data_IF_211523703732
#
_entry.id   IF_211523703732
#
_cell.length_a   1.000
_cell.length_b   1.000
_cell.length_c   1.000
_cell.angle_alpha   90.00
_cell.angle_beta   90.00
_cell.angle_gamma   90.00
#
_symmetry.space_group_name_H-M   'P 1'
#
loop_
_entity.id
_entity.type
_entity.pdbx_description
1 polymer ?
#
# COMPACT_ATOMS: atom_id res chain seq x y z
N UNK A 1 26.48 14.28 -24.16
CA UNK A 1 26.68 14.59 -23.16
C UNK A 1 28.23 14.06 -22.52
N UNK A 2 28.43 14.94 -21.60
CA UNK A 2 30.02 15.04 -21.12
C UNK A 2 30.50 13.54 -20.23
N UNK A 3 31.93 13.90 -20.89
CA UNK A 3 32.47 12.09 -20.58
C UNK A 3 32.72 12.03 -19.11
N UNK A 4 32.97 13.48 -18.09
CA UNK A 4 32.61 12.88 -16.87
C UNK A 4 31.44 12.78 -16.17
N UNK A 5 30.31 13.13 -16.87
CA UNK A 5 28.89 12.54 -16.81
C UNK A 5 28.48 11.35 -16.95
N UNK A 6 29.53 10.70 -17.97
CA UNK A 6 28.89 9.13 -18.17
C UNK A 6 29.91 8.60 -17.13
N UNK A 7 31.21 8.77 -17.37
CA UNK A 7 32.40 8.10 -15.55
C UNK A 7 31.22 7.92 -14.25
N UNK A 8 30.88 9.30 -14.22
CA UNK A 8 30.15 9.03 -12.91
C UNK A 8 28.68 8.31 -12.92
N UNK A 9 27.89 8.11 -14.40
CA UNK A 9 27.04 6.92 -14.35
C UNK A 9 27.30 5.23 -14.56
N UNK A 10 28.76 5.26 -14.87
CA UNK A 10 29.52 3.86 -14.77
C UNK A 10 30.05 3.70 -13.34
N UNK A 11 30.10 4.60 -12.34
CA UNK A 11 30.71 4.34 -11.00
C UNK A 11 29.32 4.30 -10.07
N UNK A 12 28.06 4.86 -10.48
CA UNK A 12 26.98 4.30 -9.83
C UNK A 12 26.45 2.86 -10.20
N UNK A 13 26.85 2.62 -11.27
CA UNK A 13 26.22 1.08 -11.67
C UNK A 13 24.92 0.76 -11.83
N UNK A 14 24.30 -0.34 -12.22
CA UNK A 14 22.94 -0.49 -12.79
C UNK A 14 22.34 0.35 -11.57
N UNK A 15 20.53 0.43 -12.26
CA UNK A 15 19.61 1.21 -11.10
C UNK A 15 18.69 1.39 -11.60
N UNK A 16 17.50 1.69 -11.10
CA UNK A 16 16.32 1.94 -11.82
C UNK A 16 15.65 2.78 -12.44
N UNK A 17 17.02 3.53 -13.13
CA UNK A 17 17.50 4.32 -14.10
C UNK A 17 18.18 4.44 -14.93
N UNK A 18 19.20 3.35 -15.27
CA UNK A 18 20.50 3.48 -15.63
C UNK A 18 20.94 1.43 -15.28
N UNK A 19 21.16 1.25 -16.91
CA UNK A 19 21.30 -0.56 -17.45
C UNK A 19 22.44 -0.40 -18.27
N UNK A 20 23.35 -1.58 -18.45
CA UNK A 20 24.36 -1.44 -18.71
C UNK A 20 24.14 -2.48 -20.05
N UNK A 21 24.72 -2.41 -21.25
CA UNK A 21 24.42 -3.45 -22.34
C UNK A 21 25.61 -3.54 -23.02
N UNK A 22 26.19 -4.78 -23.69
CA UNK A 22 27.44 -5.16 -24.83
C UNK A 22 27.16 -4.13 -25.92
N UNK A 23 25.93 -4.56 -26.36
CA UNK A 23 25.21 -4.37 -27.57
C UNK A 23 24.29 -3.52 -27.69
N UNK A 24 24.08 -3.02 -28.94
CA UNK A 24 21.97 -2.89 -29.10
C UNK A 24 21.52 -4.29 -29.68
N UNK A 25 20.72 -4.53 -29.31
CA UNK A 25 19.55 -5.59 -29.38
C UNK A 25 18.16 -5.57 -28.69
N UNK A 26 17.44 -6.45 -28.79
CA UNK A 26 16.33 -6.54 -28.57
C UNK A 26 16.23 -6.46 -26.71
N UNK A 27 16.85 -6.46 -26.05
CA UNK A 27 17.46 -6.34 -24.82
C UNK A 27 17.19 -4.77 -24.27
N UNK A 28 17.76 -4.23 -25.57
CA UNK A 28 18.06 -2.20 -25.15
C UNK A 28 16.82 -1.96 -25.37
N UNK A 29 15.90 -2.71 -26.33
CA UNK A 29 14.41 -1.98 -26.70
C UNK A 29 13.43 -2.46 -25.76
N UNK A 30 13.64 -3.72 -25.05
CA UNK A 30 13.03 -3.85 -23.44
C UNK A 30 13.16 -3.32 -22.54
N UNK A 31 14.48 -2.86 -22.10
CA UNK A 31 15.17 -1.90 -21.40
C UNK A 31 14.48 -0.28 -21.10
N UNK A 32 14.64 -0.23 -22.56
CA UNK A 32 13.88 1.17 -22.83
C UNK A 32 12.43 1.14 -22.76
N UNK A 33 11.36 0.02 -23.17
CA UNK A 33 10.38 0.22 -22.41
C UNK A 33 9.87 0.28 -21.57
N UNK A 34 10.72 -1.26 -20.41
CA UNK A 34 10.52 -1.13 -19.18
C UNK A 34 10.81 0.33 -18.62
N UNK A 35 11.74 1.19 -18.60
CA UNK A 35 11.75 2.63 -18.41
C UNK A 35 10.96 3.41 -18.21
N UNK A 36 10.46 3.37 -20.16
CA UNK A 36 9.41 4.31 -20.36
C UNK A 36 8.11 4.22 -19.61
N UNK A 37 7.96 3.23 -18.71
CA UNK A 37 6.95 2.68 -18.48
C UNK A 37 6.60 2.91 -16.40
N UNK A 38 8.27 3.35 -16.10
CA UNK A 38 8.60 3.16 -15.05
C UNK A 38 9.06 4.77 -14.94
N UNK A 39 9.10 5.69 -15.66
CA UNK A 39 9.18 7.44 -15.54
C UNK A 39 10.42 7.71 -15.98
N UNK A 40 10.92 7.09 -17.14
CA UNK A 40 12.34 6.80 -17.67
C UNK A 40 13.73 6.17 -17.21
N UNK A 41 14.61 6.71 -17.70
CA UNK A 41 16.13 5.99 -18.10
C UNK A 41 17.12 6.51 -18.91
N UNK A 42 18.24 5.35 -18.54
CA UNK A 42 19.57 6.06 -19.65
C UNK A 42 19.98 4.12 -19.89
N UNK A 43 19.63 4.27 -20.81
CA UNK A 43 20.51 2.67 -21.35
C UNK A 43 22.22 3.31 -22.05
N UNK A 44 23.35 2.38 -21.60
CA UNK A 44 24.78 2.60 -22.04
C UNK A 44 25.42 1.08 -22.63
N UNK A 45 24.82 1.04 -23.82
CA UNK A 45 25.39 0.10 -24.71
C UNK A 45 27.00 0.55 -25.14
N UNK A 46 27.74 -0.51 -25.15
CA UNK A 46 29.56 -1.03 -24.96
C UNK A 46 30.02 -1.15 -23.72
N UNK A 47 29.00 -1.26 -22.23
CA UNK A 47 29.54 -1.73 -21.21
C UNK A 47 28.96 -2.96 -21.06
N UNK A 48 29.53 -3.80 -20.35
CA UNK A 48 29.24 -4.73 -19.71
C UNK A 48 28.95 -4.63 -18.06
N UNK A 49 27.73 -5.70 -17.43
CA UNK A 49 27.32 -5.22 -16.37
C UNK A 49 28.22 -5.12 -14.86
N UNK A 50 29.65 -5.31 -15.48
CA UNK A 50 30.50 -4.85 -13.98
C UNK A 50 31.17 -3.70 -14.45
N UNK A 51 30.39 -2.95 -15.16
CA UNK A 51 30.62 -1.29 -15.81
C UNK A 51 32.38 -1.31 -16.58
N UNK A 52 32.91 -2.45 -17.00
CA UNK A 52 33.90 -2.84 -18.18
C UNK A 52 33.40 -2.23 -19.71
N UNK A 53 34.31 -1.45 -19.97
CA UNK A 53 33.71 -0.71 -21.22
C UNK A 53 34.04 -1.43 -22.56
N UNK A 54 33.67 -1.98 -23.36
CA UNK A 54 34.04 -2.67 -23.91
C UNK A 54 33.81 -2.59 -26.07
N UNK A 55 33.15 -1.13 -25.88
CA UNK A 55 32.50 -0.62 -27.10
C UNK A 55 31.64 -1.10 -27.92
N UNK A 56 30.93 -0.13 -28.34
CA UNK A 56 29.94 -0.65 -29.54
C UNK A 56 30.53 -1.06 -30.51
N UNK A 57 29.87 -2.72 -30.55
CA UNK A 57 31.32 -2.90 -31.77
C UNK A 57 31.02 -2.71 -33.11
N UNK A 58 32.23 -3.29 -34.11
CA UNK A 58 31.57 -3.15 -35.35
C UNK A 58 31.63 -2.36 -36.59
N UNK A 59 32.03 -1.30 -36.32
CA UNK A 59 32.32 0.18 -37.11
C UNK A 59 31.48 1.44 -36.58
N UNK A 60 30.95 2.65 -37.43
CA UNK A 60 30.22 3.55 -36.71
C UNK A 60 29.08 3.03 -36.45
N UNK A 61 27.89 3.57 -35.70
CA UNK A 61 26.71 3.30 -34.89
C UNK A 61 26.18 4.04 -35.83
N UNK A 62 25.13 3.18 -36.89
CA UNK A 62 24.28 3.42 -37.50
C UNK A 62 22.65 3.99 -36.14
N UNK A 63 22.81 5.31 -36.10
CA UNK A 63 21.83 5.25 -35.07
C UNK A 63 20.28 5.91 -35.47
N UNK A 64 20.39 6.00 -37.03
CA UNK A 64 19.11 5.92 -37.73
C UNK A 64 18.67 4.48 -37.71
N UNK A 65 19.35 3.66 -37.98
CA UNK A 65 19.04 2.27 -37.69
C UNK A 65 18.24 2.30 -36.63
N UNK A 66 18.84 2.26 -35.70
CA UNK A 66 18.32 1.85 -33.83
C UNK A 66 17.05 2.46 -33.44
N UNK A 67 17.10 4.05 -33.91
CA UNK A 67 15.94 4.54 -33.89
C UNK A 67 14.47 4.15 -34.61
N UNK A 68 14.67 3.98 -36.12
CA UNK A 68 13.77 3.02 -36.62
C UNK A 68 13.39 1.57 -35.93
N UNK A 69 14.74 1.03 -35.71
CA UNK A 69 13.97 -0.42 -35.15
C UNK A 69 13.31 -0.33 -33.67
N UNK A 70 13.82 0.69 -32.62
CA UNK A 70 12.86 0.92 -31.66
C UNK A 70 11.68 1.65 -32.42
N UNK A 71 11.45 2.15 -33.15
CA UNK A 71 9.91 3.19 -33.45
C UNK A 71 9.20 1.78 -33.79
N UNK A 72 10.11 0.92 -34.66
CA UNK A 72 9.24 -0.35 -35.31
C UNK A 72 8.71 -1.52 -34.09
N UNK A 73 9.72 -1.46 -33.44
CA UNK A 73 9.31 -2.81 -32.27
C UNK A 73 8.71 -2.31 -30.88
N UNK A 74 8.32 -1.11 -30.76
CA UNK A 74 7.55 -0.47 -29.66
C UNK A 74 6.25 -0.05 -30.05
N UNK A 75 4.98 -0.03 -29.13
CA UNK A 75 3.78 0.29 -29.31
C UNK A 75 3.16 0.90 -27.99
N UNK A 76 3.07 2.63 -27.82
CA UNK A 76 3.24 3.70 -28.70
C UNK A 76 4.80 3.44 -28.92
N UNK A 77 5.13 3.89 -30.43
CA UNK A 77 6.31 4.19 -30.90
C UNK A 77 7.21 5.36 -29.66
N UNK A 78 8.38 4.66 -29.24
CA UNK A 78 9.25 5.21 -28.63
C UNK A 78 10.35 6.21 -29.20
N UNK A 79 10.67 7.02 -29.12
CA UNK A 79 12.24 7.16 -29.95
C UNK A 79 13.33 8.33 -28.55
N UNK A 80 14.06 7.50 -28.21
CA UNK A 80 14.93 7.94 -27.24
C UNK A 80 15.71 8.73 -28.02
N UNK A 81 16.33 9.67 -27.05
CA UNK A 81 17.37 10.40 -27.28
C UNK A 81 18.56 9.54 -27.00
N UNK A 82 19.61 9.53 -28.30
CA UNK A 82 20.87 9.15 -28.47
C UNK A 82 22.24 10.19 -28.56
N UNK A 83 23.15 9.73 -27.24
CA UNK A 83 24.31 10.58 -27.40
C UNK A 83 25.27 9.35 -27.76
N UNK A 84 26.78 9.52 -28.79
CA UNK A 84 27.64 9.33 -28.44
C UNK A 84 28.64 10.04 -27.52
N UNK A 85 29.58 9.04 -27.04
CA UNK A 85 30.60 9.16 -25.92
C UNK A 85 31.45 8.58 -26.05
N UNK A 86 33.27 8.83 -26.07
CA UNK A 86 34.05 8.05 -26.56
C UNK A 86 34.87 8.01 -24.76
N UNK A 87 35.08 6.63 -24.23
CA UNK A 87 35.51 6.30 -23.43
C UNK A 87 37.29 5.59 -23.26
N UNK A 88 38.01 5.77 -22.96
CA UNK A 88 39.61 4.69 -23.64
C UNK A 88 39.54 4.34 -24.77
N UNK A 89 39.14 5.24 -25.46
CA UNK A 89 39.39 4.71 -27.54
C UNK A 89 38.19 3.92 -27.91
N UNK A 90 37.21 3.98 -26.63
CA UNK A 90 36.42 3.05 -27.12
C UNK A 90 34.69 4.00 -26.83
N UNK A 91 34.06 3.66 -28.23
CA UNK A 91 32.19 4.44 -28.36
C UNK A 91 31.63 3.93 -27.54
N UNK A 92 30.59 4.35 -26.75
CA UNK A 92 29.96 4.23 -25.69
C UNK A 92 28.34 5.07 -26.53
N UNK A 93 27.41 4.56 -26.61
CA UNK A 93 26.04 5.07 -27.03
C UNK A 93 25.44 5.22 -25.84
N UNK A 94 24.36 6.42 -25.45
CA UNK A 94 23.62 6.39 -24.21
C UNK A 94 22.60 7.11 -24.93
N UNK A 95 21.48 5.59 -24.95
CA UNK A 95 20.06 5.95 -24.97
C UNK A 95 19.03 6.43 -24.06
N UNK A 96 18.82 7.49 -23.60
CA UNK A 96 18.16 8.25 -22.97
C UNK A 96 16.60 8.20 -23.24
N UNK A 97 15.74 7.96 -22.07
CA UNK A 97 13.70 7.92 -22.85
C UNK A 97 13.49 8.68 -21.27
N UNK A 98 12.73 9.56 -21.45
CA UNK A 98 11.83 10.59 -20.34
C UNK A 98 11.03 9.45 -19.87
N UNK A 99 10.41 10.07 -19.33
CA UNK A 99 8.86 10.02 -19.10
C UNK A 99 7.87 10.04 -20.09
N UNK A 100 7.13 9.23 -20.63
CA UNK A 100 5.89 9.03 -21.33
C UNK A 100 4.67 9.25 -21.36
N UNK A 101 4.30 10.35 -22.16
CA UNK A 101 2.76 10.58 -21.67
C UNK A 101 1.72 9.33 -21.85
N UNK A 102 1.84 8.59 -22.53
CA UNK A 102 0.91 7.74 -22.95
C UNK A 102 1.47 6.50 -22.81
N UNK A 103 0.64 5.29 -21.69
CA UNK A 103 1.14 4.17 -21.32
C UNK A 103 -0.15 3.18 -21.23
N UNK A 104 0.15 2.09 -20.77
CA UNK A 104 1.49 1.32 -21.23
C UNK A 104 2.11 1.22 -22.37
N UNK A 105 3.62 1.59 -22.88
CA UNK A 105 4.43 0.98 -23.77
C UNK A 105 4.68 -0.58 -23.97
N UNK A 106 4.16 -1.31 -25.14
CA UNK A 106 4.41 -2.40 -25.42
C UNK A 106 5.73 -2.53 -26.79
N UNK A 107 6.57 -3.69 -26.07
CA UNK A 107 7.52 -4.29 -27.07
C UNK A 107 6.89 -6.16 -27.56
N UNK A 108 7.31 -6.77 -28.45
CA UNK A 108 6.56 -7.59 -29.07
C UNK A 108 5.12 -8.20 -28.45
N UNK A 109 4.02 -7.44 -28.19
CA UNK A 109 2.84 -7.40 -27.46
C UNK A 109 3.25 -7.65 -25.91
N UNK A 110 3.93 -7.02 -25.30
CA UNK A 110 4.63 -7.19 -23.92
C UNK A 110 4.78 -6.30 -23.47
N UNK A 111 3.91 -5.74 -22.46
CA UNK A 111 4.41 -4.25 -21.56
C UNK A 111 5.56 -5.18 -20.45
N UNK A 112 6.62 -4.54 -20.23
CA UNK A 112 7.71 -4.50 -19.12
C UNK A 112 7.65 -3.19 -18.35
N UNK A 113 7.93 -3.26 -16.79
CA UNK A 113 8.34 -2.45 -15.93
C UNK A 113 9.19 -2.46 -15.33
N UNK A 114 10.25 -1.49 -15.25
CA UNK A 114 11.33 -1.31 -14.19
C UNK A 114 11.29 -1.40 -12.57
N UNK A 115 11.64 -2.41 -12.07
CA UNK A 115 12.08 -2.45 -10.46
C UNK A 115 13.49 -2.61 -10.27
N UNK A 116 13.63 -1.80 -9.53
CA UNK A 116 15.57 -1.27 -9.23
C UNK A 116 15.96 -1.87 -10.50
N UNK A 117 17.15 -2.57 -10.34
CA UNK A 117 18.01 -2.89 -11.53
C UNK A 117 17.28 -4.32 -12.45
N UNK A 118 15.53 -4.29 -12.41
CA UNK A 118 15.32 -5.67 -13.10
C UNK A 118 14.09 -5.01 -14.52
N UNK A 119 14.01 -5.70 -14.83
CA UNK A 119 12.62 -5.08 -15.55
C UNK A 119 11.34 -6.90 -15.70
N UNK A 120 10.53 -6.26 -15.32
CA UNK A 120 9.55 -6.92 -15.15
C UNK A 120 8.09 -6.98 -15.80
N UNK A 121 7.88 -8.54 -16.21
CA UNK A 121 6.82 -8.24 -17.06
C UNK A 121 5.63 -8.25 -16.58
N UNK A 122 4.51 -7.08 -17.27
CA UNK A 122 3.19 -6.45 -16.33
C UNK A 122 2.38 -7.83 -16.25
N UNK A 123 1.55 -7.69 -15.55
CA UNK A 123 0.40 -8.79 -15.68
C UNK A 123 -0.81 -7.86 -16.38
N UNK A 124 -1.82 -8.42 -16.38
CA UNK A 124 -3.04 -8.18 -17.31
C UNK A 124 -3.32 -6.79 -16.62
N UNK A 125 -3.67 -6.74 -15.07
CA UNK A 125 -4.33 -5.72 -14.19
C UNK A 125 -3.14 -4.62 -14.19
N UNK A 126 -1.56 -5.20 -14.36
CA UNK A 126 -0.76 -3.87 -14.24
C UNK A 126 -0.83 -2.87 -15.71
N UNK A 127 -1.48 -3.87 -16.70
CA UNK A 127 -1.68 -2.86 -17.75
C UNK A 127 -2.73 -2.04 -18.29
N UNK A 128 -4.06 -2.56 -17.56
CA UNK A 128 -5.09 -1.87 -17.32
C UNK A 128 -5.31 -0.69 -16.66
N UNK A 129 -4.20 -0.95 -15.62
CA UNK A 129 -4.04 0.12 -14.41
C UNK A 129 -3.22 1.39 -15.09
N UNK A 130 -2.72 1.11 -15.49
CA UNK A 130 -1.35 2.08 -15.85
C UNK A 130 -2.47 2.64 -17.10
N UNK A 131 -3.03 1.96 -18.00
CA UNK A 131 -3.70 2.50 -19.35
C UNK A 131 -5.11 3.74 -18.73
N UNK A 132 -5.37 3.00 -17.85
CA UNK A 132 -6.74 3.97 -17.32
C UNK A 132 -5.81 5.28 -16.70
N UNK A 133 -4.91 4.93 -15.93
CA UNK A 133 -4.39 6.29 -15.05
C UNK A 133 -3.59 6.96 -16.14
N UNK A 134 -3.21 6.56 -17.81
CA UNK A 134 -2.54 7.64 -18.39
C UNK A 134 -3.94 8.55 -18.88
N UNK A 135 -5.18 8.16 -19.29
CA UNK A 135 -6.39 8.53 -19.48
C UNK A 135 -7.09 9.96 -18.15
N UNK A 136 -6.46 9.55 -17.55
CA UNK A 136 -7.24 9.82 -16.02
C UNK A 136 -8.44 9.26 -15.63
N UNK A 137 -8.20 7.78 -16.12
CA UNK A 137 -9.83 7.21 -15.74
C UNK A 137 -9.52 6.49 -14.88
N UNK A 138 -10.74 6.30 -14.41
CA UNK A 138 -10.68 4.85 -13.00
C UNK A 138 -11.53 4.66 -13.57
N UNK A 139 -12.23 2.98 -12.72
CA UNK A 139 -12.47 2.07 -13.31
C UNK A 139 -14.20 2.39 -12.60
N UNK A 140 -14.32 3.33 -11.62
CA UNK A 140 -15.68 3.62 -11.68
C UNK A 140 -16.37 4.96 -11.97
N UNK A 141 -15.67 5.41 -12.90
CA UNK A 141 -15.82 6.25 -14.17
C UNK A 141 -16.04 5.64 -15.25
N UNK A 142 -15.60 4.32 -15.86
CA UNK A 142 -16.41 3.55 -16.84
C UNK A 142 -17.50 3.41 -16.91
N UNK A 143 -18.54 3.08 -17.71
CA UNK A 143 -19.62 2.61 -18.16
C UNK A 143 -19.99 1.32 -17.99
N UNK A 144 -21.06 1.29 -17.13
CA UNK A 144 -21.59 -0.13 -16.65
C UNK A 144 -22.94 -0.19 -17.63
N UNK A 145 -22.20 -1.01 -18.93
CA UNK A 145 -23.20 -1.38 -19.53
C UNK A 145 -24.40 -2.03 -19.65
N UNK A 146 -24.08 -3.06 -18.28
CA UNK A 146 -25.21 -4.13 -17.66
C UNK A 146 -26.50 -3.22 -17.24
N UNK A 147 -26.26 -1.84 -16.71
CA UNK A 147 -27.25 -1.03 -16.00
C UNK A 147 -27.67 0.04 -17.07
N UNK A 148 -28.61 0.64 -16.92
CA UNK A 148 -29.89 1.72 -17.21
C UNK A 148 -30.32 2.55 -16.53
N UNK A 149 -30.95 3.88 -16.75
CA UNK A 149 -31.67 4.84 -16.10
C UNK A 149 -32.75 4.19 -15.26
N UNK A 150 -33.33 3.31 -15.87
CA UNK A 150 -34.51 2.19 -15.33
C UNK A 150 -34.11 1.93 -14.10
N UNK A 151 -32.78 1.00 -13.40
CA UNK A 151 -32.31 0.57 -12.55
C UNK A 151 -32.09 1.74 -11.83
N UNK A 152 -31.78 2.68 -12.18
CA UNK A 152 -31.66 3.68 -10.62
C UNK A 152 -33.24 3.64 -9.80
N UNK A 153 -32.94 3.98 -8.12
CA UNK A 153 -34.12 4.25 -7.36
C UNK A 153 -34.02 5.51 -7.14
N UNK A 154 -35.46 6.23 -7.52
CA UNK A 154 -35.21 8.13 -6.75
C UNK A 154 -35.58 7.83 -5.45
N UNK A 155 -35.72 6.70 -5.13
CA UNK A 155 -35.20 7.50 -2.92
C UNK A 155 -34.28 7.13 -2.79
N UNK A 156 -32.75 6.69 -3.36
CA UNK A 156 -31.15 6.51 -3.05
C UNK A 156 -30.87 7.81 -3.50
N UNK A 157 -31.23 8.50 -4.54
CA UNK A 157 -30.88 9.91 -5.28
C UNK A 157 -31.39 10.77 -4.11
N UNK A 158 -32.94 10.46 -3.59
CA UNK A 158 -33.25 11.69 -2.95
C UNK A 158 -32.76 11.66 -1.60
N UNK A 159 -32.49 10.58 -1.03
CA UNK A 159 -31.72 10.36 0.17
C UNK A 159 -29.94 10.71 -0.34
N UNK A 160 -29.66 10.73 -1.17
CA UNK A 160 -28.25 11.67 -1.64
C UNK A 160 -28.68 13.29 -1.52
N UNK A 161 -29.93 13.31 -2.20
CA UNK A 161 -29.89 15.11 -2.33
C UNK A 161 -30.42 15.85 -0.63
N UNK A 162 -30.41 14.78 0.18
CA UNK A 162 -30.78 15.56 1.54
C UNK A 162 -29.40 15.34 2.29
N UNK A 163 -28.60 14.27 2.30
CA UNK A 163 -27.20 14.89 2.74
C UNK A 163 -26.41 15.74 1.95
N UNK A 164 -26.70 16.13 0.87
CA UNK A 164 -26.20 17.04 0.11
C UNK A 164 -26.94 18.43 1.19
N UNK A 165 -27.84 18.66 1.08
CA UNK A 165 -28.66 19.65 1.37
C UNK A 165 -28.12 19.80 3.10
N UNK A 166 -27.95 19.00 3.93
CA UNK A 166 -27.42 18.98 5.01
C UNK A 166 -25.73 19.50 5.18
N UNK A 167 -25.03 18.39 4.49
CA UNK A 167 -24.28 19.09 4.05
C UNK A 167 -23.46 20.28 3.90
N UNK A 168 -24.30 21.22 2.83
CA UNK A 168 -23.63 22.40 2.58
C UNK A 168 -24.41 23.33 2.90
N UNK A 169 -25.93 23.06 3.72
CA UNK A 169 -26.39 24.14 4.19
C UNK A 169 -27.42 24.90 3.15
N UNK A 170 -27.57 24.24 2.18
CA UNK A 170 -28.22 25.19 0.85
C UNK A 170 -29.04 23.90 0.21
N UNK A 171 -30.32 24.34 -0.01
CA UNK A 171 -31.04 23.64 -0.74
C UNK A 171 -30.86 23.28 -2.16
N UNK A 172 -30.69 21.99 -2.61
CA UNK A 172 -30.82 21.53 -4.16
C UNK A 172 -31.67 21.26 -4.71
N UNK A 173 -32.02 22.15 -6.04
CA UNK A 173 -33.27 22.20 -7.11
C UNK A 173 -33.11 21.39 -7.95
N UNK A 174 -31.67 21.04 -8.44
CA UNK A 174 -31.45 20.18 -9.80
C UNK A 174 -32.55 18.71 -9.64
N UNK A 175 -32.67 18.55 -10.84
CA UNK A 175 -33.71 17.17 -11.19
C UNK A 175 -32.60 15.87 -11.13
N UNK A 176 -33.06 15.38 -10.73
CA UNK A 176 -31.93 13.59 -10.71
C UNK A 176 -30.95 13.59 -11.98
N UNK A 177 -31.42 13.54 -12.81
CA UNK A 177 -30.06 13.27 -14.25
C UNK A 177 -29.66 14.48 -14.30
N UNK A 178 -29.49 15.93 -13.65
CA UNK A 178 -29.02 16.96 -13.81
C UNK A 178 -27.97 16.85 -12.62
N UNK A 179 -28.55 16.72 -11.75
CA UNK A 179 -27.56 16.26 -10.18
C UNK A 179 -26.41 15.03 -10.13
N UNK A 180 -26.90 14.26 -11.02
CA UNK A 180 -26.13 12.68 -11.17
C UNK A 180 -25.15 13.25 -12.30
N UNK A 181 -25.21 13.99 -13.64
CA UNK A 181 -24.60 14.44 -14.40
C UNK A 181 -23.35 15.46 -13.89
N UNK A 182 -23.75 16.07 -12.79
CA UNK A 182 -22.95 17.13 -11.78
C UNK A 182 -21.56 16.54 -11.07
N UNK A 183 -21.96 15.90 -10.82
CA UNK A 183 -21.13 14.26 -10.11
C UNK A 183 -20.35 13.50 -11.22
N UNK A 184 -20.73 13.67 -12.40
CA UNK A 184 -19.87 12.79 -13.45
C UNK A 184 -20.42 11.45 -13.26
N UNK A 185 -21.43 11.18 -12.79
CA UNK A 185 -22.49 9.37 -12.88
C UNK A 185 -23.03 9.24 -14.23
N UNK A 186 -23.75 10.32 -14.70
CA UNK A 186 -23.83 9.82 -15.89
C UNK A 186 -22.59 10.52 -16.92
N UNK A 187 -22.78 9.94 -18.33
CA UNK A 187 -21.96 9.93 -19.12
C UNK A 187 -23.44 10.58 -20.23
N UNK A 188 -22.54 11.08 -20.91
CA UNK A 188 -23.63 11.62 -22.53
C UNK A 188 -24.52 10.08 -22.95
N UNK A 189 -25.69 10.52 -23.45
CA UNK A 189 -26.57 9.39 -23.41
C UNK A 189 -27.11 8.64 -22.66
N UNK A 190 -27.25 9.72 -21.13
CA UNK A 190 -27.86 8.81 -20.01
C UNK A 190 -27.06 7.50 -19.81
N UNK A 191 -25.82 7.22 -20.08
CA UNK A 191 -25.17 6.29 -19.83
C UNK A 191 -24.96 5.97 -18.16
N UNK A 192 -24.73 5.35 -17.62
CA UNK A 192 -24.21 5.01 -15.96
C UNK A 192 -23.29 4.71 -15.62
N UNK A 193 -22.53 5.04 -15.27
CA UNK A 193 -21.02 4.95 -14.40
C UNK A 193 -20.82 3.71 -13.37
N UNK A 194 -20.19 3.12 -13.00
CA UNK A 194 -19.93 1.92 -12.17
C UNK A 194 -20.15 2.78 -11.14
N UNK A 195 -20.14 4.22 -10.70
CA UNK A 195 -20.09 4.38 -9.79
C UNK A 195 -21.39 4.79 -9.48
N UNK A 196 -22.06 5.40 -10.26
CA UNK A 196 -24.05 5.79 -10.16
C UNK A 196 -24.98 4.09 -10.03
N UNK A 197 -24.04 2.77 -10.56
CA UNK A 197 -24.53 1.87 -10.86
C UNK A 197 -24.55 1.57 -8.90
N UNK A 198 -23.43 1.24 -8.39
CA UNK A 198 -22.96 1.09 -6.77
C UNK A 198 -23.92 2.12 -5.79
N UNK A 199 -24.09 3.55 -6.48
CA UNK A 199 -24.50 4.13 -5.26
C UNK A 199 -26.41 4.30 -5.77
N UNK A 200 -26.86 4.41 -6.53
CA UNK A 200 -28.13 4.38 -6.68
C UNK A 200 -29.04 3.17 -7.50
N UNK A 201 -28.21 2.35 -7.60
CA UNK A 201 -29.11 1.42 -8.48
C UNK A 201 -30.11 0.65 -7.38
N UNK A 202 -31.04 0.06 -8.08
CA UNK A 202 -31.71 -0.61 -6.97
C UNK A 202 -31.64 -1.54 -6.31
N UNK A 203 -30.67 -2.42 -7.55
CA UNK A 203 -30.16 -4.14 -7.10
C UNK A 203 -28.35 -3.48 -7.27
N UNK A 204 -27.58 -3.44 -6.08
CA UNK A 204 -25.92 -3.27 -6.53
C UNK A 204 -25.24 -4.12 -6.70
N UNK A 205 -24.41 -4.23 -7.80
CA UNK A 205 -23.59 -5.29 -8.11
C UNK A 205 -22.95 -6.23 -6.97
N UNK A 206 -22.84 -7.34 -7.45
CA UNK A 206 -22.59 -8.65 -6.31
C UNK A 206 -21.45 -8.23 -5.82
N UNK A 207 -20.43 -7.10 -6.55
CA UNK A 207 -19.30 -6.91 -5.83
C UNK A 207 -18.94 -5.93 -5.24
N UNK A 208 -20.44 -5.55 -4.79
CA UNK A 208 -20.68 -4.68 -3.63
C UNK A 208 -21.07 -5.34 -2.10
N UNK A 209 -21.23 -6.65 -2.43
CA UNK A 209 -21.63 -7.31 -1.07
C UNK A 209 -20.44 -7.05 -0.32
N UNK A 210 -20.40 -6.90 1.21
CA UNK A 210 -19.75 -7.20 2.55
C UNK A 210 -19.90 -8.32 3.52
N UNK A 211 -19.10 -9.59 3.81
CA UNK A 211 -19.48 -10.35 4.38
C UNK A 211 -18.90 -9.89 6.13
N UNK A 212 -19.51 -9.33 6.89
CA UNK A 212 -19.29 -9.28 8.24
C UNK A 212 -19.73 -10.02 9.22
N UNK A 213 -18.76 -10.89 9.89
CA UNK A 213 -18.87 -11.85 10.86
C UNK A 213 -18.67 -11.78 12.14
N UNK A 214 -19.42 -11.94 13.53
CA UNK A 214 -18.92 -11.95 14.69
C UNK A 214 -18.64 -13.23 15.42
N UNK A 215 -17.29 -13.77 15.66
CA UNK A 215 -16.67 -14.91 15.88
C UNK A 215 -16.70 -14.97 17.79
N UNK A 216 -17.00 -15.67 18.39
CA UNK A 216 -16.77 -15.78 19.45
C UNK A 216 -15.27 -15.93 20.01
N UNK A 217 -14.77 -15.76 21.15
CA UNK A 217 -13.27 -15.88 21.56
C UNK A 217 -12.41 -14.67 19.95
N UNK A 218 -11.34 -15.51 20.62
CA UNK A 218 -10.45 -15.25 19.64
C UNK A 218 -9.95 -15.74 17.82
N UNK A 219 -10.14 -17.12 17.65
CA UNK A 219 -10.26 -17.50 16.32
C UNK A 219 -11.71 -17.34 15.47
N UNK A 220 -11.85 -18.16 14.68
CA UNK A 220 -12.67 -18.46 13.52
C UNK A 220 -13.65 -19.69 13.75
N UNK A 221 -13.78 -20.41 15.13
CA UNK A 221 -13.91 -21.60 15.27
C UNK A 221 -15.82 -21.57 15.79
N UNK A 222 -16.59 -20.56 16.23
CA UNK A 222 -17.35 -20.45 16.18
C UNK A 222 -18.33 -18.80 16.30
N UNK A 223 -19.02 -18.98 15.03
CA UNK A 223 -19.60 -17.44 14.88
C UNK A 223 -20.79 -17.32 15.26
N UNK A 224 -21.09 -16.02 16.33
CA UNK A 224 -22.17 -15.61 16.57
C UNK A 224 -23.23 -15.08 15.62
N UNK A 225 -22.78 -14.44 14.86
CA UNK A 225 -23.11 -14.05 13.88
C UNK A 225 -22.87 -13.56 12.24
N UNK A 226 -23.05 -14.16 11.31
CA UNK A 226 -23.01 -13.96 9.77
C UNK A 226 -23.74 -13.44 9.15
N UNK A 227 -23.02 -11.80 8.53
CA UNK A 227 -24.24 -11.33 7.66
C UNK A 227 -23.76 -11.30 6.10
N UNK A 228 -24.12 -10.95 5.28
CA UNK A 228 -23.82 -10.73 4.17
C UNK A 228 -24.88 -9.42 3.68
N UNK A 229 -24.04 -8.41 4.18
CA UNK A 229 -24.34 -6.97 4.08
C UNK A 229 -24.35 -6.74 2.22
N UNK A 230 -25.60 -6.31 1.55
CA UNK A 230 -25.27 -6.11 -0.01
C UNK A 230 -26.67 -4.50 -0.29
N UNK A 231 -26.23 -4.03 0.21
CA UNK A 231 -26.72 -2.45 -0.13
C UNK A 231 -26.04 -1.49 -1.02
N UNK A 232 -26.83 -0.18 -1.26
CA UNK A 232 -26.03 0.79 -1.77
C UNK A 232 -24.91 1.33 -0.81
N UNK A 233 -23.95 1.77 -0.91
CA UNK A 233 -22.37 1.94 -0.42
C UNK A 233 -22.70 3.01 0.88
N UNK A 234 -23.70 3.86 0.33
CA UNK A 234 -23.94 4.61 1.89
C UNK A 234 -24.37 3.82 2.84
N UNK A 235 -26.13 3.10 2.62
CA UNK A 235 -26.69 2.60 3.38
C UNK A 235 -25.51 1.27 3.78
N UNK A 236 -25.06 0.95 3.14
CA UNK A 236 -23.60 -0.39 3.27
C UNK A 236 -22.77 0.15 4.29
N UNK A 237 -22.01 1.29 4.29
CA UNK A 237 -21.76 2.11 5.33
C UNK A 237 -22.20 1.94 7.03
N UNK A 238 -23.66 2.11 6.56
CA UNK A 238 -24.21 2.82 8.38
C UNK A 238 -24.31 1.50 8.47
N UNK A 239 -25.01 0.03 7.79
CA UNK A 239 -25.34 -0.95 8.56
C UNK A 239 -23.82 -1.73 8.93
N UNK A 240 -22.78 -1.85 7.97
CA UNK A 240 -21.69 -2.60 8.66
C UNK A 240 -21.43 -1.23 9.70
N UNK A 241 -21.07 -0.14 9.86
CA UNK A 241 -21.07 0.66 11.35
C UNK A 241 -22.00 0.09 12.90
N UNK A 242 -23.36 -0.07 12.09
CA UNK A 242 -24.37 -0.67 12.76
C UNK A 242 -23.77 -2.15 13.28
N UNK A 243 -23.29 -2.70 12.60
CA UNK A 243 -22.92 -4.57 12.57
C UNK A 243 -21.86 -4.12 14.14
N UNK A 244 -20.88 -3.50 13.37
CA UNK A 244 -19.31 -3.34 14.58
C UNK A 244 -19.77 -2.91 15.48
N UNK A 245 -20.70 -1.83 15.85
CA UNK A 245 -20.73 -1.51 16.96
C UNK A 245 -21.85 -1.94 18.39
N UNK A 246 -22.63 -2.99 17.80
CA UNK A 246 -23.40 -3.87 18.72
C UNK A 246 -22.39 -5.06 18.70
N UNK A 247 -21.17 -5.19 17.81
CA UNK A 247 -20.57 -6.62 18.45
C UNK A 247 -19.64 -6.28 19.24
N UNK A 248 -18.96 -5.15 19.42
CA UNK A 248 -17.85 -4.80 20.80
C UNK A 248 -18.98 -4.25 21.58
N UNK A 249 -17.38 -4.47 22.59
CA UNK A 249 -17.89 -4.15 24.52
C UNK A 249 -18.37 -2.53 24.34
N UNK A 250 -18.95 -2.08 25.43
CA UNK A 250 -19.50 -1.12 26.10
C UNK A 250 -18.72 -0.99 27.43
N UNK A 251 -18.01 0.01 27.79
CA UNK A 251 -17.68 -0.08 28.94
C UNK A 251 -17.92 1.23 29.74
N UNK A 252 -18.28 1.13 30.86
CA UNK A 252 -18.77 2.65 31.66
C UNK A 252 -17.50 3.36 32.55
N UNK A 253 -17.02 4.41 31.66
CA UNK A 253 -15.85 5.14 32.69
C UNK A 253 -16.81 6.39 33.65
N UNK A 254 -16.42 5.96 34.91
CA UNK A 254 -16.98 6.84 35.79
C UNK A 254 -16.41 8.62 35.90
N UNK A 255 -16.75 9.41 35.43
CA UNK A 255 -15.88 11.28 35.36
C UNK A 255 -16.78 11.42 36.62
N UNK A 256 -15.60 11.57 37.39
CA UNK A 256 -15.61 12.69 38.55
C UNK A 256 -15.62 13.81 38.39
N UNK A 257 -15.94 14.67 37.79
CA UNK A 257 -15.86 16.30 37.32
C UNK A 257 -17.08 17.08 38.37
N UNK A 258 -16.70 17.51 39.49
CA UNK A 258 -16.73 18.41 40.47
C UNK A 258 -18.73 18.24 40.73
N UNK A 259 -18.98 17.51 41.81
CA UNK A 259 -19.80 17.01 42.31
C UNK A 259 -21.08 16.35 41.35
N UNK A 260 -20.84 16.01 40.44
CA UNK A 260 -21.80 14.86 39.41
C UNK A 260 -21.14 14.09 38.86
N UNK A 261 -21.52 12.72 39.53
CA UNK A 261 -21.49 11.25 38.79
C UNK A 261 -22.07 11.42 37.37
N UNK A 262 -21.17 11.55 36.55
CA UNK A 262 -21.50 11.34 34.83
C UNK A 262 -21.14 9.67 35.03
N UNK A 263 -22.55 8.73 34.10
CA UNK A 263 -21.75 7.41 33.47
C UNK A 263 -21.41 8.11 32.29
N UNK A 264 -20.42 8.12 31.59
CA UNK A 264 -20.22 8.05 29.94
C UNK A 264 -19.91 7.18 29.08
N UNK A 265 -20.73 6.23 28.34
CA UNK A 265 -20.39 5.27 27.70
C UNK A 265 -18.83 5.30 27.06
N UNK A 266 -18.17 4.32 27.43
CA UNK A 266 -16.74 4.02 27.01
C UNK A 266 -16.51 2.74 25.61
N UNK A 267 -16.63 3.07 24.38
CA UNK A 267 -16.34 2.61 23.31
C UNK A 267 -15.22 1.45 23.56
N UNK A 268 -15.00 0.52 23.49
CA UNK A 268 -13.53 -0.34 23.50
C UNK A 268 -12.76 -0.01 22.23
N UNK A 269 -13.19 0.41 20.95
CA UNK A 269 -12.41 1.32 20.21
C UNK A 269 -13.62 2.16 19.48
N UNK A 270 -12.46 3.48 19.22
CA UNK A 270 -13.26 4.68 19.03
C UNK A 270 -14.56 5.09 18.01
N UNK A 271 -15.57 4.80 17.74
CA UNK A 271 -15.74 4.94 17.12
C UNK A 271 -16.33 5.68 15.64
N UNK A 272 -15.20 7.16 16.15
CA UNK A 272 -14.61 7.52 14.89
C UNK A 272 -13.45 6.94 14.11
N UNK A 273 -12.60 6.37 14.68
CA UNK A 273 -11.56 5.83 14.12
C UNK A 273 -12.58 4.20 13.34
N UNK A 274 -13.39 3.97 13.96
CA UNK A 274 -14.10 2.75 13.24
C UNK A 274 -14.83 3.30 12.26
N UNK A 275 -15.21 4.63 11.79
CA UNK A 275 -16.24 4.96 10.64
C UNK A 275 -15.06 5.30 9.74
N UNK A 276 -14.09 5.83 9.99
CA UNK A 276 -13.12 6.13 8.82
C UNK A 276 -12.24 4.64 8.41
N UNK A 277 -12.31 3.37 9.45
CA UNK A 277 -12.05 2.43 8.74
C UNK A 277 -13.02 1.46 7.46
N UNK A 278 -14.15 2.01 8.05
CA UNK A 278 -15.30 1.38 7.55
C UNK A 278 -15.67 2.39 5.93
N UNK A 279 -15.40 3.51 6.05
CA UNK A 279 -15.40 4.43 5.05
C UNK A 279 -14.18 4.11 4.52
N UNK A 280 -13.24 3.64 5.01
CA UNK A 280 -11.97 3.56 3.86
C UNK A 280 -12.35 1.57 2.59
N UNK A 281 -13.12 1.09 3.91
CA UNK A 281 -12.90 -0.36 3.34
C UNK A 281 -13.56 0.22 1.78
N UNK A 282 -15.07 0.78 1.88
CA UNK A 282 -16.00 1.09 0.25
C UNK A 282 -15.16 2.33 -0.44
N UNK A 283 -14.60 3.09 0.06
CA UNK A 283 -13.69 4.15 -1.36
C UNK A 283 -12.73 3.46 -1.92
N UNK A 284 -11.84 2.71 -0.99
CA UNK A 284 -10.83 1.87 -1.72
C UNK A 284 -10.80 0.52 -2.08
N UNK A 285 -11.65 -0.16 -2.23
CA UNK A 285 -11.89 -1.70 -2.69
C UNK A 285 -12.04 -1.51 -3.85
N UNK A 286 -11.30 -2.65 -4.51
CA UNK A 286 -11.64 -2.92 -5.81
C UNK A 286 -12.57 -3.76 -6.09
N UNK A 287 -13.63 -3.12 -6.88
CA UNK A 287 -14.87 -3.65 -7.55
C UNK A 287 -14.50 -4.33 -8.41
N UNK A 288 -13.67 -4.80 -9.02
CA UNK A 288 -13.71 -5.84 -10.49
C UNK A 288 -13.86 -6.80 -10.02
N UNK A 289 -13.32 -7.41 -8.71
CA UNK A 289 -13.38 -8.75 -8.48
C UNK A 289 -14.69 -8.95 -7.71
N UNK A 290 -14.96 -10.51 -8.00
CA UNK A 290 -16.50 -10.52 -7.22
C UNK A 290 -16.60 -11.42 -6.02
N UNK A 291 -15.23 -10.99 -5.39
CA UNK A 291 -14.90 -11.31 -3.60
C UNK A 291 -15.46 -10.29 -2.89
N UNK A 292 -16.27 -10.48 -1.50
CA UNK A 292 -17.07 -9.77 -0.74
C UNK A 292 -15.80 -9.16 -0.07
N UNK A 293 -15.74 -7.94 0.24
CA UNK A 293 -15.08 -7.09 1.66
C UNK A 293 -15.74 -8.38 2.67
N UNK A 294 -14.61 -8.34 3.38
CA UNK A 294 -14.64 -9.25 4.75
C UNK A 294 -14.72 -8.21 6.09
N UNK A 295 -15.69 -8.17 6.97
CA UNK A 295 -15.03 -7.72 8.41
C UNK A 295 -15.70 -8.56 9.63
N UNK A 296 -14.55 -9.00 10.08
CA UNK A 296 -14.22 -9.93 10.95
C UNK A 296 -13.96 -9.49 12.48
N UNK A 297 -15.27 -9.69 13.63
CA UNK A 297 -14.97 -9.30 15.21
C UNK A 297 -14.68 -10.14 15.93
N UNK A 298 -13.50 -10.09 16.42
CA UNK A 298 -12.97 -11.29 17.30
C UNK A 298 -13.42 -10.20 18.59
N UNK A 299 -13.51 -10.78 19.58
CA UNK A 299 -13.19 -10.57 21.24
C UNK A 299 -11.91 -9.60 21.75
N UNK A 300 -11.14 -9.94 21.17
CA UNK A 300 -9.45 -8.97 20.80
C UNK A 300 -9.08 -8.39 20.23
N UNK A 301 -10.01 -8.26 18.87
CA UNK A 301 -9.56 -8.13 17.58
C UNK A 301 -10.57 -7.52 16.68
N UNK A 302 -10.99 -6.51 15.91
CA UNK A 302 -11.62 -6.44 14.48
C UNK A 302 -10.35 -6.60 13.38
N UNK A 303 -10.77 -7.26 12.41
CA UNK A 303 -10.19 -7.88 10.83
C UNK A 303 -10.96 -7.15 9.75
N UNK A 304 -10.29 -6.38 9.40
CA UNK A 304 -11.29 -5.84 7.78
C UNK A 304 -10.50 -6.23 6.35
N UNK A 305 -10.90 -6.61 5.40
CA UNK A 305 -10.24 -7.64 4.47
C UNK A 305 -10.88 -6.76 3.64
N UNK A 306 -10.10 -5.94 2.39
CA UNK A 306 -10.17 -5.81 1.15
C UNK A 306 -9.38 -5.92 0.03
N UNK A 307 -10.19 -6.25 -1.20
CA UNK A 307 -10.23 -6.46 -2.28
C UNK A 307 -9.28 -5.23 -2.86
N UNK A 308 -7.96 -5.36 -3.46
CA UNK A 308 -7.11 -4.47 -4.04
C UNK A 308 -5.88 -4.50 -3.19
N UNK A 309 -4.81 -4.69 -4.08
CA UNK A 309 -3.54 -3.86 -3.38
C UNK A 309 -3.19 -2.43 -3.05
N UNK A 310 -2.42 -2.38 -1.72
CA UNK A 310 -1.82 -1.10 -1.52
C UNK A 310 -0.78 -0.62 -2.47
N UNK A 311 -1.11 1.12 -3.04
CA UNK A 311 0.13 1.76 -3.89
C UNK A 311 1.44 0.86 -3.62
N UNK A 312 1.97 0.70 -4.44
CA UNK A 312 3.62 0.91 -4.27
C UNK A 312 4.24 1.51 -3.33
N UNK A 313 5.21 1.16 -2.48
CA UNK A 313 5.61 2.11 -1.76
C UNK A 313 5.32 2.81 -0.86
N UNK A 314 3.69 2.48 -0.36
CA UNK A 314 3.17 2.95 0.97
C UNK A 314 3.65 1.93 1.83
N UNK A 315 3.98 2.39 3.01
CA UNK A 315 4.29 1.55 5.01
C UNK A 315 3.37 2.39 5.46
N UNK A 316 3.08 1.39 6.58
CA UNK A 316 2.56 2.34 7.91
C UNK A 316 3.43 3.37 8.11
N UNK A 317 4.89 3.55 8.38
CA UNK A 317 5.04 4.75 8.91
C UNK A 317 4.97 5.67 7.46
N UNK A 318 5.08 5.68 6.31
CA UNK A 318 4.68 6.99 5.42
C UNK A 318 3.14 7.27 5.23
N UNK A 319 2.36 6.31 6.02
CA UNK A 319 1.03 6.54 6.15
C UNK A 319 0.54 7.63 7.50
N UNK A 320 1.84 6.98 8.48
CA UNK A 320 1.77 7.91 9.83
C UNK A 320 2.41 9.24 10.02
N UNK A 321 3.49 9.35 9.03
CA UNK A 321 4.16 10.41 8.87
C UNK A 321 3.52 11.75 7.45
N UNK A 322 2.54 11.38 6.67
CA UNK A 322 1.72 11.95 5.95
C UNK A 322 2.50 12.32 4.87
N UNK A 323 4.16 11.23 4.84
CA UNK A 323 4.75 11.53 3.24
C UNK A 323 4.49 10.17 2.51
N UNK A 324 3.32 10.60 1.69
CA UNK A 324 2.58 10.14 0.69
C UNK A 324 1.74 11.32 -0.02
N UNK A 325 1.64 10.67 -1.46
CA UNK A 325 0.46 11.47 -2.62
C UNK A 325 -0.68 10.71 -2.00
N UNK A 326 -1.78 11.09 -1.76
CA UNK A 326 -3.49 10.79 -2.11
C UNK A 326 -3.65 10.29 -2.85
N UNK A 327 -3.83 8.95 -2.91
CA UNK A 327 -4.23 8.52 -4.31
C UNK A 327 -5.73 7.79 -3.83
N UNK A 328 -6.87 8.01 -4.96
CA UNK A 328 -8.12 7.35 -4.67
C UNK A 328 -8.38 6.72 -5.70
N UNK A 329 -8.47 5.17 -5.11
CA UNK A 329 -8.99 3.78 -6.49
C UNK A 329 -9.85 4.25 -7.05
N UNK A 330 -10.94 4.84 -6.22
CA UNK A 330 -13.11 4.86 -6.73
C UNK A 330 -12.44 6.91 -7.03
N UNK A 331 -11.99 7.52 -8.04
CA UNK A 331 -12.24 8.67 -7.70
C UNK A 331 -13.57 9.52 -7.06
N UNK A 332 -14.75 8.98 -8.32
CA UNK A 332 -15.92 9.31 -8.23
C UNK A 332 -16.87 9.50 -7.13
N UNK A 333 -16.27 8.00 -6.38
CA UNK A 333 -17.12 7.40 -5.42
C UNK A 333 -16.65 8.65 -3.69
N UNK A 334 -15.16 8.53 -4.00
CA UNK A 334 -14.22 9.42 -3.21
C UNK A 334 -15.35 10.99 -3.06
N UNK A 335 -15.27 11.02 -4.13
CA UNK A 335 -15.92 12.60 -4.17
C UNK A 335 -17.57 12.30 -3.68
N UNK A 336 -18.39 12.11 -4.21
CA UNK A 336 -19.53 11.50 -3.66
C UNK A 336 -19.56 11.50 -2.19
N UNK A 337 -18.97 10.70 -1.53
CA UNK A 337 -18.55 10.34 -0.16
C UNK A 337 -17.78 11.80 0.44
N UNK A 338 -17.17 12.54 -0.16
CA UNK A 338 -16.87 13.60 0.43
C UNK A 338 -17.78 15.03 0.68
N UNK A 339 -18.67 14.89 -0.46
CA UNK A 339 -19.73 15.81 -0.77
C UNK A 339 -20.74 15.90 0.13
N UNK A 340 -21.33 14.50 0.68
CA UNK A 340 -22.28 14.11 1.96
C UNK A 340 -21.33 14.15 3.00
N UNK A 341 -20.15 14.15 3.23
CA UNK A 341 -19.73 14.68 4.32
C UNK A 341 -19.05 13.82 5.13
N UNK A 342 -18.73 11.79 4.57
CA UNK A 342 -18.59 11.06 5.06
C UNK A 342 -17.27 10.93 5.23
N UNK A 343 -16.34 12.02 4.46
CA UNK A 343 -14.87 12.10 4.39
C UNK A 343 -14.80 13.67 4.70
N UNK A 344 -13.79 13.99 5.43
CA UNK A 344 -13.34 15.50 5.65
C UNK A 344 -12.49 15.75 5.03
N UNK A 345 -11.33 15.09 4.60
CA UNK A 345 -10.52 15.62 4.33
C UNK A 345 -9.46 14.17 3.87
N UNK A 346 -9.21 14.23 2.12
CA UNK A 346 -8.55 13.32 1.87
C UNK A 346 -6.93 13.05 2.13
N UNK A 347 -6.75 11.88 2.16
CA UNK A 347 -5.27 11.10 2.78
C UNK A 347 -4.58 11.64 3.95
N UNK A 348 -5.65 12.32 4.78
CA UNK A 348 -5.28 12.42 6.49
C UNK A 348 -6.03 11.22 7.35
N UNK A 349 -7.16 10.35 6.66
CA UNK A 349 -7.59 9.30 7.37
C UNK A 349 -6.92 8.21 7.86
N UNK A 350 -6.42 7.86 7.84
CA UNK A 350 -5.08 6.62 8.16
C UNK A 350 -4.50 7.44 9.68
N UNK A 351 -4.30 8.26 9.65
CA UNK A 351 -3.57 9.53 10.50
C UNK A 351 -4.77 9.47 11.52
N UNK A 352 -5.63 10.04 11.38
CA UNK A 352 -6.64 10.32 12.36
C UNK A 352 -7.44 8.98 12.95
N UNK A 353 -7.26 7.66 12.28
CA UNK A 353 -7.26 6.71 12.99
C UNK A 353 -6.34 6.00 14.09
N UNK A 354 -5.16 6.10 13.48
CA UNK A 354 -3.44 6.35 14.44
C UNK A 354 -3.92 7.26 15.69
N UNK A 355 -4.06 8.39 15.47
CA UNK A 355 -4.28 9.43 16.49
C UNK A 355 -5.22 9.14 17.54
N UNK A 356 -6.85 8.80 17.01
CA UNK A 356 -7.88 8.40 18.07
C UNK A 356 -7.70 7.11 18.41
N UNK A 357 -6.94 5.95 17.96
CA UNK A 357 -6.35 4.83 18.83
C UNK A 357 -5.59 5.12 19.61
N UNK A 358 -4.55 5.85 19.44
CA UNK A 358 -3.46 6.85 20.45
C UNK A 358 -3.72 7.28 21.55
N UNK A 359 -4.82 7.98 21.42
CA UNK A 359 -5.66 8.56 22.35
C UNK A 359 -6.56 8.14 23.20
N UNK A 360 -6.75 6.47 22.81
CA UNK A 360 -7.95 5.61 23.60
C UNK A 360 -6.76 4.57 24.15
N UNK A 361 -5.15 4.66 24.62
CA UNK A 361 -4.35 3.62 24.56
C UNK A 361 -4.93 2.46 24.13
N UNK A 362 -5.09 2.78 22.59
CA UNK A 362 -4.99 1.23 21.85
C UNK A 362 -3.81 1.04 20.61
N UNK A 363 -3.45 -0.17 20.45
CA UNK A 363 -2.62 -0.02 19.89
C UNK A 363 -2.74 0.28 18.25
N UNK A 364 -1.77 0.90 17.61
CA UNK A 364 -1.62 1.13 16.13
C UNK A 364 -2.26 -0.18 15.53
N UNK A 365 -3.14 0.38 13.83
CA UNK A 365 -3.28 -0.45 13.40
C UNK A 365 -2.23 -1.20 12.53
N UNK A 366 -2.29 -2.98 12.44
CA UNK A 366 -1.63 -3.74 11.82
C UNK A 366 -2.16 -3.48 10.03
N UNK A 367 -1.56 -3.48 9.29
CA UNK A 367 -1.88 -3.19 7.76
C UNK A 367 -0.69 -4.15 7.27
N UNK A 368 -1.46 -5.27 6.93
CA UNK A 368 -0.49 -6.49 5.67
C UNK A 368 -1.23 -6.43 4.26
N UNK A 369 -0.33 -6.33 3.65
CA UNK A 369 -0.91 -6.69 2.00
C UNK A 369 -1.30 -8.01 2.04
N UNK A 370 -1.78 -8.59 1.33
CA UNK A 370 -2.51 -10.02 0.55
C UNK A 370 -2.20 -10.52 -0.47
N UNK A 371 -1.57 -11.47 -1.32
CA UNK A 371 -1.85 -11.96 -2.47
C UNK A 371 -3.01 -10.91 -3.37
N UNK A 372 -4.27 -10.93 -2.65
CA UNK A 372 -5.19 -10.76 -3.24
C UNK A 372 -6.25 -9.42 -2.61
N UNK A 373 -5.34 -8.83 -1.86
CA UNK A 373 -5.69 -7.47 -1.22
C UNK A 373 -4.84 -6.74 -0.20
N UNK A 374 -5.74 -6.11 0.89
CA UNK A 374 -4.92 -5.37 2.02
C UNK A 374 -6.37 -5.87 3.02
N UNK A 375 -5.27 -6.37 4.54
CA UNK A 375 -5.95 -7.14 5.42
C UNK A 375 -5.61 -5.55 6.75
N UNK A 376 -6.50 -4.99 7.28
CA UNK A 376 -6.02 -4.05 8.14
C UNK A 376 -6.78 -4.74 9.58
N UNK A 377 -6.04 -4.70 10.34
CA UNK A 377 -6.08 -5.32 12.34
C UNK A 377 -6.34 -4.33 13.17
N UNK A 378 -7.19 -3.79 13.92
CA UNK A 378 -7.20 -2.94 15.39
C UNK A 378 -7.41 -3.77 16.45
N UNK A 379 -6.79 -4.02 17.36
CA UNK A 379 -6.94 -4.90 18.47
C UNK A 379 -7.12 -4.07 19.48
N UNK A 380 -7.57 -4.61 20.32
CA UNK A 380 -8.24 -4.39 22.02
C UNK A 380 -6.85 -4.31 23.08
N UNK A 381 -7.24 -3.64 24.02
CA UNK A 381 -5.74 -2.90 25.02
C UNK A 381 -5.40 -4.42 25.48
N UNK A 382 -6.46 -6.06 25.75
CA UNK A 382 -5.91 -6.66 26.59
C UNK A 382 -5.49 -7.60 25.40
N UNK A 383 -5.26 -7.60 24.28
CA UNK A 383 -4.43 -8.01 23.00
C UNK A 383 -3.04 -7.37 23.32
N UNK A 384 -3.31 -5.73 23.08
CA UNK A 384 -1.79 -5.30 23.16
C UNK A 384 -1.11 -5.66 24.09
N UNK A 385 -1.34 -5.86 25.66
CA UNK A 385 -0.53 -6.77 26.80
C UNK A 385 -0.04 -8.12 26.27
N UNK A 386 -0.52 -8.97 25.67
CA UNK A 386 -0.51 -10.24 25.36
C UNK A 386 0.53 -10.31 24.25
N UNK A 387 0.35 -9.37 23.18
CA UNK A 387 1.66 -9.48 22.10
C UNK A 387 2.62 -8.45 22.49
N UNK A 388 2.66 -7.54 23.31
CA UNK A 388 3.67 -6.94 24.03
C UNK A 388 4.64 -7.43 24.22
N UNK A 389 4.30 -8.69 25.65
CA UNK A 389 4.63 -9.67 26.15
C UNK A 389 5.41 -10.90 25.44
N UNK A 390 4.46 -11.62 25.04
CA UNK A 390 4.76 -12.23 23.52
C UNK A 390 5.96 -11.71 22.47
N UNK A 391 6.13 -10.76 22.07
CA UNK A 391 7.07 -10.21 21.60
C UNK A 391 8.70 -9.76 21.81
N UNK A 392 7.72 -9.07 23.13
CA UNK A 392 9.80 -9.26 24.66
C UNK A 392 10.17 -10.40 24.68
N UNK A 393 9.09 -11.55 24.42
CA UNK A 393 9.58 -12.93 24.77
C UNK A 393 10.67 -13.48 23.46
N UNK A 394 9.90 -13.31 22.30
CA UNK A 394 10.73 -13.47 21.39
C UNK A 394 11.76 -12.66 20.97
N UNK A 395 11.75 -11.61 21.22
CA UNK A 395 13.16 -10.79 20.68
C UNK A 395 14.19 -11.12 21.61
N UNK A 396 13.69 -11.49 22.74
CA UNK A 396 14.71 -11.73 24.38
C UNK A 396 15.16 -13.32 23.57
N UNK A 397 14.15 -14.14 23.17
CA UNK A 397 15.07 -15.40 22.70
C UNK A 397 15.72 -15.45 21.40
N UNK A 398 16.04 -14.18 20.65
CA UNK A 398 16.56 -14.20 19.59
C UNK A 398 17.69 -13.43 19.43
N UNK A 399 17.61 -12.63 20.50
CA UNK A 399 18.82 -11.91 20.81
C UNK A 399 19.65 -12.35 22.11
N UNK A 400 18.90 -13.65 22.81
CA UNK A 400 19.81 -14.77 23.63
C UNK A 400 20.81 -15.56 22.75
N UNK A 401 19.75 -16.15 21.13
CA UNK A 401 20.78 -17.40 20.38
C UNK A 401 21.73 -16.26 19.91
N UNK A 402 21.65 -15.03 19.57
CA UNK A 402 22.79 -14.68 19.08
C UNK A 402 23.78 -14.11 19.88
N UNK A 403 23.51 -13.84 20.85
CA UNK A 403 24.71 -13.47 22.17
C UNK A 403 25.45 -15.22 22.42
N UNK A 404 24.68 -16.03 22.56
CA UNK A 404 25.07 -17.44 22.44
C UNK A 404 26.06 -17.98 21.23
N UNK A 405 25.33 -17.30 20.10
CA UNK A 405 26.35 -17.81 19.03
C UNK A 405 27.44 -16.98 19.21
N UNK A 406 27.52 -15.78 19.11
CA UNK A 406 28.74 -14.85 20.07
C UNK A 406 30.09 -15.31 20.66
N UNK A 407 29.41 -15.92 21.36
CA UNK A 407 30.27 -16.13 22.82
C UNK A 407 30.75 -17.38 22.27
N UNK A 408 30.16 -18.57 22.05
CA UNK A 408 30.68 -19.62 21.14
C UNK A 408 31.86 -19.23 20.35
N UNK A 409 32.01 -17.98 19.02
CA UNK A 409 32.46 -17.83 18.57
C UNK A 409 33.51 -17.36 18.94
N UNK A 410 33.83 -16.54 20.41
CA UNK A 410 34.96 -15.66 21.11
C UNK A 410 34.31 -15.60 22.28
N UNK A 411 35.06 -16.63 23.24
CA UNK A 411 34.61 -17.07 24.68
C UNK A 411 35.18 -15.52 25.73
N UNK A 412 36.24 -14.96 24.88
CA UNK A 412 36.25 -12.98 25.88
C UNK A 412 36.00 -12.10 25.40
N UNK A 413 34.44 -12.34 24.44
CA UNK A 413 33.90 -10.88 23.89
C UNK A 413 33.40 -10.75 25.27
N UNK A 414 33.47 -9.08 25.21
CA UNK A 414 32.83 -8.24 26.45
C UNK A 414 31.66 -7.62 26.07
N UNK A 415 30.98 -7.16 26.89
CA UNK A 415 29.71 -7.18 26.92
C UNK A 415 29.37 -5.82 25.66
N UNK A 416 30.16 -4.54 25.83
CA UNK A 416 30.68 -3.56 25.31
C UNK A 416 31.10 -4.64 23.65
N UNK A 417 31.72 -5.50 23.62
CA UNK A 417 32.13 -6.08 22.01
C UNK A 417 30.56 -6.45 21.29
N UNK A 418 29.96 -7.26 22.01
CA UNK A 418 28.75 -7.75 22.10
C UNK A 418 27.51 -6.83 21.73
N UNK A 419 27.22 -5.49 22.91
CA UNK A 419 27.00 -4.48 21.97
C UNK A 419 27.12 -3.78 21.04
N UNK A 420 28.35 -3.74 20.24
CA UNK A 420 28.41 -2.81 18.94
C UNK A 420 28.37 -3.97 18.15
N UNK A 421 28.77 -4.83 18.26
CA UNK A 421 28.16 -6.36 16.96
C UNK A 421 26.66 -6.39 16.87
N UNK A 422 25.97 -6.27 18.03
CA UNK A 422 24.45 -6.25 17.90
C UNK A 422 23.76 -5.12 16.96
N UNK A 423 24.60 -3.77 17.70
CA UNK A 423 23.50 -2.80 17.44
C UNK A 423 23.02 -2.18 18.38
N UNK A 424 23.14 -2.53 19.96
CA UNK A 424 22.34 -2.43 20.72
C UNK A 424 23.22 -1.27 21.97
N UNK A 425 22.69 -0.98 23.05
CA UNK A 425 23.37 -0.44 23.92
C UNK A 425 23.78 -1.38 25.04
N UNK A 426 25.08 -1.06 25.69
CA UNK A 426 25.77 -2.26 26.80
C UNK A 426 24.73 -2.65 28.11
N UNK A 427 23.88 -1.83 28.42
CA UNK A 427 22.87 -1.94 29.25
C UNK A 427 21.84 -2.83 28.74
N UNK A 428 21.70 -3.12 28.01
CA UNK A 428 20.67 -4.38 27.21
C UNK A 428 21.43 -5.33 26.79
N UNK A 429 22.56 -5.78 26.88
CA UNK A 429 23.13 -6.69 26.45
C UNK A 429 24.05 -7.17 28.12
N UNK A 430 24.24 -6.26 29.03
CA UNK A 430 24.18 -6.77 30.36
C UNK A 430 23.20 -7.38 30.87
N UNK A 431 21.90 -6.72 30.63
CA UNK A 431 20.79 -7.44 31.00
C UNK A 431 20.46 -8.47 30.64
N UNK A 432 20.76 -8.82 28.94
CA UNK A 432 20.52 -10.41 28.51
C UNK A 432 21.63 -11.35 29.01
N UNK A 433 22.72 -10.55 29.45
CA UNK A 433 23.96 -11.89 29.86
C UNK A 433 23.22 -11.71 31.40
N UNK A 434 22.65 -11.32 32.28
CA UNK A 434 22.49 -11.52 33.74
C UNK A 434 21.18 -12.62 33.65
N UNK A 435 20.09 -12.31 32.99
CA UNK A 435 19.23 -13.65 32.51
C UNK A 435 19.81 -14.97 32.03
N UNK A 436 20.39 -14.80 30.99
CA UNK A 436 21.44 -16.35 30.18
C UNK A 436 21.98 -17.03 31.94
N UNK A 437 22.92 -15.87 32.15
CA UNK A 437 23.37 -16.81 33.65
C UNK A 437 22.40 -16.98 34.54
N UNK A 438 21.18 -16.68 35.02
CA UNK A 438 20.38 -17.01 35.50
C UNK A 438 19.85 -18.35 35.30
N UNK A 439 19.61 -18.55 33.68
CA UNK A 439 18.79 -19.48 33.27
C UNK A 439 19.82 -20.58 33.25
N UNK A 440 21.40 -20.53 33.56
CA UNK A 440 22.16 -21.65 33.54
C UNK A 440 22.83 -21.76 32.28
N UNK A 441 22.38 -21.25 31.24
CA UNK A 441 23.13 -20.95 29.96
C UNK A 441 24.34 -20.62 29.45
N UNK A 442 24.57 -19.86 30.35
CA UNK A 442 26.01 -19.40 30.31
C UNK A 442 26.63 -19.37 31.64
N UNK A 443 28.00 -19.40 31.87
CA UNK A 443 28.79 -19.14 33.03
C UNK A 443 29.92 -17.87 33.21
N UNK A 444 30.28 -17.41 33.99
CA UNK A 444 31.36 -16.84 34.00
C UNK A 444 32.28 -16.81 34.77
N UNK A 445 33.38 -17.59 33.87
CA UNK A 445 34.69 -18.19 34.73
C UNK A 445 35.86 -16.98 34.91
N UNK A 446 36.58 -17.02 35.70
CA UNK A 446 37.52 -15.97 36.23
C UNK A 446 36.97 -14.31 36.67
N UNK A 447 38.26 -13.48 37.03
CA UNK A 447 37.49 -12.08 37.39
C UNK A 447 36.59 -11.18 35.76
N UNK A 448 36.48 -10.56 36.51
CA UNK A 448 35.40 -9.35 35.37
C UNK A 448 36.35 -8.90 34.36
N UNK A 449 37.86 -8.51 34.88
CA UNK A 449 38.60 -8.09 34.07
C UNK A 449 39.95 -9.53 33.50
N UNK A 450 39.73 -10.14 32.19
CA UNK A 450 40.56 -11.18 31.79
C UNK A 450 39.80 -12.31 31.86
N UNK A 451 38.59 -12.59 32.62
CA UNK A 451 37.63 -13.47 32.73
C UNK A 451 37.07 -13.73 31.36
N UNK A 452 36.25 -15.19 31.00
CA UNK A 452 35.44 -15.74 29.78
C UNK A 452 34.32 -16.29 30.12
N UNK A 453 33.88 -16.39 28.48
CA UNK A 453 32.13 -16.79 28.87
C UNK A 453 32.75 -18.20 28.35
N UNK A 454 31.49 -19.22 29.64
CA UNK A 454 31.55 -20.74 29.18
C UNK A 454 29.76 -20.66 28.68
N UNK A 455 29.57 -21.26 27.89
CA UNK A 455 28.31 -22.19 26.94
C UNK A 455 27.90 -23.14 28.03
N UNK A 456 27.16 -23.61 28.32
CA UNK A 456 26.40 -24.90 29.22
C UNK A 456 25.90 -25.75 28.42
N UNK A 457 25.17 -25.20 27.72
CA UNK A 457 24.53 -25.90 26.80
C UNK A 457 24.63 -25.94 25.01
#
# INVERSE_FOLDING_TARGET
MHVKELEKLISIGESAHVEFKESFGEAVIETLVAMANAGGGKVLVGLRDNGTVCGVGGGKPNIASWINDIKMKTSPALFPDIDLASIQHASIAVFSIKDVPVKPVATKGKCFIRRGSSNHLMGIQEIADMYLKTYNLSWDSLIDDDKSPKDLSSKKIEHFRQLLEKQAAVSVHEDSFTLLKKFSLLKEDRKLTYAASLLFCTKPPASAAIHAVRFKGVDKNESVEDYYIQEDLVAETDSLMAFILRSIKKGVRKVSALKQLTHEPVWEYPPDALRELVVNLVIHRDYRGAAPACVFVFDDRIEMWNAGEMPKGLSLDKLQSGDYEPSARNPLLTRVFKEIGLIENLGSGLQKVCRLLKSADLPLPFIEPLASGTRIVICSAARHLETTEKMSEKMSEKMSEKILAFIKADQFISAAGLARRMGVTSRTIERALAELRTCGKIKRIGPDKGGHWEVIV
#
